data_IF_792209783579
#
_entry.id   IF_792209783579
#
_cell.length_a   1.000
_cell.length_b   1.000
_cell.length_c   1.000
_cell.angle_alpha   90.00
_cell.angle_beta   90.00
_cell.angle_gamma   90.00
#
_symmetry.space_group_name_H-M   'P 1'
#
loop_
_entity.id
_entity.type
_entity.pdbx_description
1 polymer ?
#
# COMPACT_ATOMS: atom_id res chain seq x y z
N UNK A 1 -0.27 -4.24 -21.78
CA UNK A 1 -0.05 -4.49 -20.16
C UNK A 1 -1.02 -3.66 -19.58
N UNK A 2 -1.03 -2.53 -19.83
CA UNK A 2 -2.27 -1.44 -18.55
C UNK A 2 -3.39 -1.95 -19.00
N UNK A 3 -4.08 -2.05 -19.91
CA UNK A 3 -4.87 -2.49 -20.42
C UNK A 3 -5.86 -3.89 -19.96
N UNK A 4 -4.55 -4.55 -19.94
CA UNK A 4 -4.91 -6.20 -19.30
C UNK A 4 -4.93 -6.26 -17.72
N UNK A 5 -4.63 -5.01 -17.16
CA UNK A 5 -4.44 -4.82 -15.45
C UNK A 5 -5.82 -4.34 -14.99
N UNK A 6 -6.27 -3.37 -15.96
CA UNK A 6 -7.86 -2.68 -15.41
C UNK A 6 -8.82 -4.09 -16.41
N UNK A 7 -8.37 -4.67 -17.35
CA UNK A 7 -9.77 -6.50 -17.35
C UNK A 7 -9.70 -7.51 -16.43
N UNK A 8 -8.68 -7.50 -15.45
CA UNK A 8 -8.70 -8.57 -14.44
C UNK A 8 -9.46 -7.54 -12.78
N UNK A 9 -9.74 -6.37 -12.76
CA UNK A 9 -9.75 -5.34 -11.70
C UNK A 9 -11.08 -5.84 -11.13
N UNK A 10 -12.77 -6.21 -12.53
CA UNK A 10 -13.50 -6.39 -11.42
C UNK A 10 -13.61 -8.14 -10.96
N UNK A 11 -13.14 -8.74 -11.66
CA UNK A 11 -12.34 -10.22 -11.03
C UNK A 11 -11.98 -10.75 -9.26
N UNK A 12 -10.57 -9.42 -9.48
CA UNK A 12 -9.88 -9.15 -8.63
C UNK A 12 -11.03 -8.67 -7.13
N UNK A 13 -11.62 -8.00 -7.44
CA UNK A 13 -12.88 -7.28 -6.48
C UNK A 13 -13.76 -8.42 -5.88
N UNK A 14 -14.02 -8.87 -6.68
CA UNK A 14 -14.87 -10.04 -6.36
C UNK A 14 -14.15 -11.10 -5.52
N UNK A 15 -13.43 -11.11 -6.14
CA UNK A 15 -12.10 -12.37 -5.20
C UNK A 15 -11.88 -11.63 -3.88
N UNK A 16 -11.36 -10.59 -4.04
CA UNK A 16 -11.57 -9.29 -2.33
C UNK A 16 -12.84 -9.85 -1.50
N UNK A 17 -13.73 -9.82 -2.44
CA UNK A 17 -15.12 -9.62 -1.28
C UNK A 17 -15.61 -11.65 -0.63
N UNK A 18 -15.05 -12.02 -1.68
CA UNK A 18 -15.08 -13.49 -1.30
C UNK A 18 -14.26 -13.73 -0.28
N UNK A 19 -13.07 -13.95 -0.30
CA UNK A 19 -11.83 -13.84 0.90
C UNK A 19 -11.62 -13.00 1.80
N UNK A 20 -12.28 -11.88 2.01
CA UNK A 20 -12.24 -10.94 2.94
C UNK A 20 -12.01 -11.74 4.33
N UNK A 21 -12.77 -12.53 4.55
CA UNK A 21 -12.18 -13.37 5.91
C UNK A 21 -10.71 -13.88 6.34
N UNK A 22 -10.27 -14.41 5.14
CA UNK A 22 -8.71 -14.65 4.99
C UNK A 22 -7.95 -13.51 5.19
N UNK A 23 -8.14 -12.41 4.63
CA UNK A 23 -7.68 -11.26 4.27
C UNK A 23 -7.57 -10.73 6.05
N UNK A 24 -8.32 -11.24 7.06
CA UNK A 24 -8.42 -10.87 8.47
C UNK A 24 -7.25 -11.46 9.35
N UNK A 25 -6.73 -12.63 9.12
CA UNK A 25 -6.08 -13.54 9.08
C UNK A 25 -4.05 -12.59 9.14
N UNK A 26 -3.72 -12.68 10.31
CA UNK A 26 -2.07 -12.41 10.34
C UNK A 26 -1.42 -12.76 9.01
N UNK A 27 -0.87 -11.69 8.03
CA UNK A 27 -0.72 -11.88 7.27
C UNK A 27 0.89 -10.50 6.90
N UNK A 28 2.13 -11.72 7.13
CA UNK A 28 3.24 -11.62 7.26
C UNK A 28 4.03 -10.76 6.20
N UNK A 29 3.49 -11.11 5.21
CA UNK A 29 4.36 -10.32 4.20
C UNK A 29 3.84 -9.00 3.33
N UNK A 30 4.54 -8.05 2.75
CA UNK A 30 4.41 -6.97 2.61
C UNK A 30 3.56 -6.78 0.97
N UNK A 31 3.08 -7.73 0.74
CA UNK A 31 2.40 -7.57 -0.87
C UNK A 31 0.94 -8.37 -0.18
N UNK A 32 -0.20 -7.92 -1.38
CA UNK A 32 -1.49 -8.15 -1.21
C UNK A 32 -1.01 -9.31 -0.49
N UNK A 33 -2.44 -9.96 0.33
CA UNK A 33 -3.09 -11.46 0.32
C UNK A 33 -4.09 -11.69 -0.69
N UNK A 34 -4.84 -10.78 -1.76
CA UNK A 34 -5.54 -11.73 -2.66
C UNK A 34 -4.87 -11.30 -4.13
N UNK A 35 -4.05 -10.79 -4.70
CA UNK A 35 -3.31 -10.61 -5.59
C UNK A 35 -2.16 -11.05 -6.12
N UNK A 36 -1.43 -10.59 -4.83
CA UNK A 36 0.24 -10.55 -4.82
C UNK A 36 0.90 -9.24 -5.27
N UNK A 37 -0.08 -8.53 -5.56
CA UNK A 37 0.89 -7.01 -5.84
C UNK A 37 1.14 -6.02 -4.81
N UNK A 38 2.06 -5.01 -4.86
CA UNK A 38 2.33 -4.00 -3.87
C UNK A 38 1.24 -3.16 -3.47
N UNK A 39 1.07 -3.14 -1.91
CA UNK A 39 0.59 -1.78 -1.45
C UNK A 39 0.47 -0.91 -2.21
N UNK A 40 -0.15 0.25 -2.68
CA UNK A 40 -0.21 1.12 -3.24
C UNK A 40 -0.42 2.38 -2.92
N UNK A 41 -0.65 2.32 -1.23
CA UNK A 41 -0.87 3.41 -0.18
C UNK A 41 -0.88 2.90 0.65
N UNK A 42 -0.92 3.56 2.38
CA UNK A 42 -1.12 2.77 3.41
C UNK A 42 -2.00 3.69 3.67
N UNK A 43 -3.01 3.45 5.10
CA UNK A 43 -4.15 3.86 5.89
C UNK A 43 -3.69 3.99 7.15
N UNK A 44 -3.08 5.41 7.79
CA UNK A 44 -3.42 5.28 9.41
C UNK A 44 -5.01 5.30 9.99
N UNK A 45 -5.19 4.56 10.17
CA UNK A 45 -6.66 4.72 10.68
C UNK A 45 -6.78 4.79 12.07
N UNK A 46 -8.28 5.64 12.39
CA UNK A 46 -8.47 5.78 13.80
C UNK A 46 -7.85 6.32 15.05
N UNK A 47 -8.04 6.47 16.47
CA UNK A 47 -7.06 7.43 16.85
C UNK A 47 -5.85 6.38 18.09
N UNK A 48 -6.33 5.13 17.58
CA UNK A 48 -4.91 3.90 17.94
C UNK A 48 -4.39 4.05 16.71
N UNK A 49 -4.19 4.43 15.71
CA UNK A 49 -3.08 4.57 14.40
C UNK A 49 -2.79 3.61 13.94
N UNK A 50 -3.58 2.65 13.85
CA UNK A 50 -3.22 1.43 12.87
C UNK A 50 -2.79 1.56 11.90
N UNK A 51 -1.90 0.55 11.22
CA UNK A 51 -1.18 1.15 9.95
C UNK A 51 -2.28 -0.15 8.75
N UNK A 52 -2.86 0.38 7.85
CA UNK A 52 -3.20 -0.27 6.98
C UNK A 52 -2.62 -0.37 5.64
N UNK A 53 -2.45 -1.45 5.58
CA UNK A 53 -1.61 -1.62 3.93
C UNK A 53 -2.77 -1.73 2.70
N UNK A 54 -2.87 -0.82 1.61
CA UNK A 54 -3.78 -1.39 0.60
C UNK A 54 -3.72 -1.31 -1.03
N UNK A 55 -4.40 -2.32 -1.75
CA UNK A 55 -4.22 -2.41 -2.87
C UNK A 55 -4.97 -1.82 -3.66
N UNK A 56 -4.34 -0.85 -4.60
CA UNK A 56 -5.17 -0.20 -6.01
C UNK A 56 -5.66 -1.49 -7.08
N UNK A 57 -5.54 -2.33 -7.03
CA UNK A 57 -5.83 -3.26 -7.84
C UNK A 57 -6.87 -4.24 -7.65
N UNK A 58 -7.13 -4.79 -6.31
CA UNK A 58 -8.31 -5.71 -5.91
C UNK A 58 -8.77 -4.78 -4.55
N UNK A 59 -8.44 -3.38 -4.49
CA UNK A 59 -9.10 -2.62 -2.83
C UNK A 59 -9.00 -3.55 -1.96
N UNK A 60 -7.79 -4.81 -1.75
CA UNK A 60 -7.54 -5.38 -0.30
C UNK A 60 -6.92 -4.68 0.51
N UNK A 61 -7.35 -5.00 2.00
CA UNK A 61 -7.05 -4.06 3.25
C UNK A 61 -6.33 -5.22 4.19
N UNK A 62 -5.24 -4.99 4.53
CA UNK A 62 -4.39 -5.86 5.63
C UNK A 62 -3.31 -5.10 6.22
N UNK A 63 -2.88 -5.91 7.54
CA UNK A 63 -1.98 -5.18 8.60
C UNK A 63 -0.60 -5.74 8.00
N UNK A 64 0.36 -5.28 8.28
CA UNK A 64 1.84 -5.52 8.17
C UNK A 64 2.24 -5.68 8.92
N UNK A 65 2.65 -6.91 10.40
CA UNK A 65 2.87 -6.91 11.62
C UNK A 65 4.44 -6.05 12.17
N UNK A 66 3.93 -4.74 12.95
CA UNK A 66 5.11 -4.07 13.19
C UNK A 66 5.97 -3.10 12.34
N UNK A 67 6.63 -2.61 12.54
CA UNK A 67 7.25 -1.18 11.57
C UNK A 67 8.79 -1.38 10.98
N UNK A 68 7.92 -2.05 9.64
CA UNK A 68 8.68 -2.68 8.86
C UNK A 68 8.87 -1.91 7.20
N UNK A 69 9.90 -1.75 5.89
CA UNK A 69 9.60 -1.59 4.80
C UNK A 69 8.34 -2.60 4.30
N UNK A 70 7.15 -2.09 3.29
CA UNK A 70 6.36 -3.01 2.65
C UNK A 70 7.26 -3.40 1.66
N UNK A 71 8.34 -3.49 1.21
CA UNK A 71 8.95 -3.93 -0.24
C UNK A 71 10.22 -4.79 0.36
N UNK A 72 10.91 -4.50 1.15
CA UNK A 72 11.98 -4.84 1.05
C UNK A 72 11.90 -5.34 3.05
N UNK A 73 11.08 -5.63 3.67
CA UNK A 73 11.57 -6.06 4.77
C UNK A 73 12.37 -5.14 5.69
N UNK A 74 13.03 -4.75 5.27
CA UNK A 74 13.95 -3.99 6.59
C UNK A 74 13.09 -2.94 7.76
N UNK A 75 13.74 -3.37 8.88
CA UNK A 75 13.31 -2.99 10.01
C UNK A 75 14.06 -1.40 10.72
N UNK A 76 13.74 -0.60 11.69
CA UNK A 76 14.98 0.29 12.44
C UNK A 76 14.40 1.16 11.73
N UNK A 77 14.72 2.26 12.83
CA UNK A 77 14.64 3.97 12.56
C UNK A 77 15.42 4.61 10.93
N UNK A 78 16.43 3.96 11.03
CA UNK A 78 17.58 4.61 9.90
C UNK A 78 16.87 4.41 8.86
N UNK A 79 16.26 2.95 8.47
CA UNK A 79 15.80 2.84 6.86
C UNK A 79 14.55 3.33 6.68
N UNK A 80 13.99 4.20 7.26
CA UNK A 80 12.49 4.89 7.18
C UNK A 80 12.72 6.45 7.24
N UNK A 81 12.39 7.29 6.11
CA UNK A 81 12.33 8.77 6.22
C UNK A 81 10.94 8.87 5.93
N UNK A 82 10.44 9.81 6.51
CA UNK A 82 8.98 10.02 6.26
C UNK A 82 9.39 11.81 5.55
N UNK A 83 8.99 12.11 4.43
CA UNK A 83 8.21 13.54 3.36
C UNK A 83 6.82 14.08 4.19
N UNK A 84 7.00 15.21 4.49
CA UNK A 84 5.30 15.37 5.48
C UNK A 84 5.12 16.56 3.97
N UNK A 85 3.97 16.71 3.26
CA UNK A 85 3.15 17.41 2.85
C UNK A 85 3.21 18.71 3.48
N UNK A 86 3.55 19.61 3.35
CA UNK A 86 3.59 21.14 3.84
C UNK A 86 2.30 21.79 3.95
N UNK A 87 1.04 20.76 2.91
CA UNK A 87 -0.16 21.94 2.84
C UNK A 87 -1.02 20.78 4.05
N UNK A 88 -0.61 19.38 4.32
CA UNK A 88 -1.13 18.37 5.30
C UNK A 88 -0.99 17.77 6.22
N UNK A 89 0.34 18.66 6.39
CA UNK A 89 0.92 17.99 7.67
C UNK A 89 1.34 16.20 7.26
N UNK A 90 1.01 15.92 8.93
CA UNK A 90 1.14 14.39 9.19
C UNK A 90 0.15 13.85 8.99
N UNK A 91 -1.34 14.52 7.76
CA UNK A 91 -2.56 13.64 7.52
C UNK A 91 -1.92 13.01 6.30
N UNK A 92 -1.35 13.77 5.67
CA UNK A 92 -0.40 13.26 4.16
C UNK A 92 1.10 12.94 4.41
N UNK A 93 1.88 11.92 3.79
CA UNK A 93 2.88 12.33 3.83
C UNK A 93 3.54 10.78 2.95
N UNK A 94 4.73 10.75 2.96
CA UNK A 94 5.04 9.65 2.27
C UNK A 94 6.21 8.75 2.78
N UNK A 95 6.74 7.33 3.45
CA UNK A 95 7.31 6.74 3.73
C UNK A 95 8.69 6.18 3.07
N UNK A 96 9.63 6.77 2.87
CA UNK A 96 10.42 6.29 2.00
C UNK A 96 11.32 5.24 2.80
N UNK A 97 12.00 4.34 1.90
CA UNK A 97 13.06 3.25 2.32
C UNK A 97 14.52 3.68 2.02
N UNK A 98 15.46 4.27 2.76
CA UNK A 98 17.11 4.13 2.00
C UNK A 98 17.63 2.69 1.73
N UNK A 99 16.91 1.69 2.18
CA UNK A 99 17.77 0.59 1.67
C UNK A 99 17.07 0.14 0.38
N UNK A 100 15.93 0.15 -0.25
CA UNK A 100 15.43 -0.47 -1.05
C UNK A 100 15.12 0.75 -2.34
N UNK A 101 15.19 1.87 -1.98
CA UNK A 101 14.69 3.35 -2.55
C UNK A 101 13.27 3.12 -3.13
N UNK A 102 12.23 2.62 -2.46
CA UNK A 102 11.10 1.97 -2.54
C UNK A 102 10.30 3.51 -1.36
N UNK A 103 8.87 4.17 -1.86
CA UNK A 103 8.25 4.65 -1.01
C UNK A 103 7.03 4.17 -1.50
N UNK A 104 6.10 4.74 -0.28
CA UNK A 104 4.89 3.98 0.02
C UNK A 104 4.05 6.13 0.84
N UNK A 105 2.95 6.21 -0.24
CA UNK A 105 2.36 7.40 0.80
C UNK A 105 1.40 6.67 1.64
N UNK A 106 1.26 7.65 2.43
CA UNK A 106 0.38 6.99 3.67
C UNK A 106 -0.27 8.76 4.09
N UNK A 107 -1.87 8.12 4.43
CA UNK A 107 -2.60 8.91 4.30
C UNK A 107 -3.72 8.45 5.78
N UNK A 108 -3.63 9.99 6.47
CA UNK A 108 -4.77 9.21 8.21
C UNK A 108 -5.97 9.71 7.78
N UNK A 109 -6.79 8.57 8.10
CA UNK A 109 -8.20 8.19 7.84
C UNK A 109 -9.00 7.95 8.98
N UNK A 110 -10.01 8.27 9.55
CA UNK A 110 -11.17 7.74 10.49
C UNK A 110 -11.37 6.47 10.40
N UNK A 111 -12.16 6.00 8.99
CA UNK A 111 -12.36 5.17 8.33
C UNK A 111 -11.52 4.47 7.46
N UNK A 112 -11.90 3.08 7.27
CA UNK A 112 -11.14 2.43 5.91
C UNK A 112 -11.70 3.21 4.52
N UNK A 113 -11.53 3.80 3.71
CA UNK A 113 -11.63 4.01 2.47
C UNK A 113 -12.51 2.84 1.56
N UNK A 114 -13.37 2.95 1.00
CA UNK A 114 -13.94 2.17 -0.09
C UNK A 114 -12.85 1.19 -0.89
N UNK A 115 -12.49 -0.47 -0.69
CA UNK A 115 -12.06 -0.74 -1.60
C UNK A 115 -12.14 -0.72 -2.99
N UNK A 116 -12.71 -0.02 -3.63
CA UNK A 116 -13.03 -0.05 -4.80
C UNK A 116 -12.60 1.73 -5.09
N UNK A 117 -12.56 2.58 -4.30
CA UNK A 117 -11.92 3.52 -3.78
C UNK A 117 -10.66 4.23 -3.91
N UNK A 118 -9.63 2.99 -3.67
CA UNK A 118 -8.22 3.03 -3.49
C UNK A 118 -7.43 3.57 -4.34
N UNK A 119 -7.55 3.24 -5.61
CA UNK A 119 -7.22 3.33 -6.49
C UNK A 119 -7.64 4.93 -6.75
N UNK A 120 -8.61 5.78 -6.64
CA UNK A 120 -8.60 7.22 -6.95
C UNK A 120 -8.20 7.57 -5.69
N UNK A 121 -7.97 7.17 -4.39
CA UNK A 121 -7.08 7.78 -3.67
C UNK A 121 -5.88 8.01 -3.81
N UNK A 122 -5.10 7.25 -4.18
CA UNK A 122 -4.19 6.91 -4.49
C UNK A 122 -3.83 8.22 -6.19
N UNK A 123 -4.42 8.36 -6.93
CA UNK A 123 -4.46 9.53 -8.07
C UNK A 123 -4.51 10.97 -7.20
N UNK A 124 -5.85 11.18 -6.23
CA UNK A 124 -5.73 11.74 -5.68
C UNK A 124 -4.49 12.94 -5.09
N UNK A 125 -3.38 11.55 -4.74
CA UNK A 125 -2.54 12.33 -3.71
C UNK A 125 -0.92 12.17 -4.24
N UNK A 126 -1.02 12.61 -6.26
CA UNK A 126 -0.23 12.47 -6.68
C UNK A 126 0.83 13.24 -6.84
N UNK A 127 0.48 14.57 -5.87
CA UNK A 127 1.80 15.50 -5.52
C UNK A 127 2.98 14.89 -4.62
N UNK A 128 2.34 13.86 -3.51
CA UNK A 128 3.23 13.15 -2.92
C UNK A 128 4.03 12.22 -3.55
N UNK A 129 3.95 11.60 -4.58
CA UNK A 129 4.53 11.10 -5.51
C UNK A 129 5.84 11.95 -6.37
N UNK A 130 5.52 13.13 -6.48
CA UNK A 130 6.50 13.85 -6.79
C UNK A 130 7.27 14.49 -5.71
N UNK A 131 6.64 14.54 -4.71
CA UNK A 131 8.01 14.66 -3.62
C UNK A 131 9.14 13.98 -3.14
N UNK A 132 8.58 12.35 -3.62
CA UNK A 132 9.51 11.49 -4.06
C UNK A 132 10.09 10.91 -4.42
N UNK A 133 9.81 11.58 -5.83
CA UNK A 133 10.47 10.99 -7.61
C UNK A 133 11.92 12.27 -7.08
N UNK A 134 11.73 13.62 -6.78
CA UNK A 134 12.49 14.74 -6.71
C UNK A 134 13.75 14.29 -5.78
N UNK A 135 13.18 13.09 -4.77
CA UNK A 135 14.45 12.82 -3.89
C UNK A 135 14.71 11.30 -4.39
N UNK A 136 14.75 10.85 -5.71
CA UNK A 136 15.52 9.77 -5.93
C UNK A 136 14.50 8.34 -5.31
N UNK A 137 13.67 8.56 -4.78
CA UNK A 137 12.70 7.16 -4.80
C UNK A 137 11.68 6.82 -5.21
N UNK A 138 11.42 5.61 -5.61
CA UNK A 138 10.80 5.34 -6.94
C UNK A 138 9.70 4.16 -6.44
N UNK A 139 8.70 3.86 -7.04
CA UNK A 139 7.66 3.12 -6.80
C UNK A 139 8.40 1.37 -7.31
N UNK A 140 8.57 0.58 -6.36
CA UNK A 140 8.63 -0.63 -6.81
C UNK A 140 7.62 -0.54 -7.87
N UNK A 141 8.91 -1.82 -8.69
CA UNK A 141 7.41 -2.36 -9.84
C UNK A 141 6.84 -3.01 -9.54
N UNK A 142 5.58 -3.70 -10.16
CA UNK A 142 5.01 -4.40 -9.61
C UNK A 142 5.39 -5.88 -9.78
N UNK A 143 5.02 -6.58 -8.65
CA UNK A 143 5.31 -7.84 -8.35
C UNK A 143 4.60 -8.71 -9.63
N UNK A 144 5.70 -9.19 -10.60
CA UNK A 144 5.10 -9.99 -11.50
C UNK A 144 4.85 -11.24 -10.92
N UNK A 145 3.59 -10.88 -11.27
CA UNK A 145 2.40 -12.00 -10.20
C UNK A 145 3.18 -13.08 -10.65
N UNK A 146 3.46 -13.98 -8.87
CA UNK A 146 3.85 -15.45 -8.81
C UNK A 146 3.35 -16.07 -7.67
N UNK A 147 2.88 -17.11 -8.01
CA UNK A 147 2.01 -17.92 -7.27
C UNK A 147 2.15 -17.80 -5.98
N UNK A 148 0.51 -18.22 -5.93
CA UNK A 148 -0.26 -18.37 -4.31
C UNK A 148 0.06 -20.04 -4.26
N UNK A 149 1.30 -19.98 -3.27
CA UNK A 149 1.84 -20.98 -2.60
C UNK A 149 0.18 -21.66 -1.78
N UNK A 150 -1.06 -22.19 -2.15
CA UNK A 150 -2.14 -22.94 -1.44
C UNK A 150 -1.08 -23.93 -0.97
N UNK A 151 -0.80 -23.57 0.38
CA UNK A 151 -0.80 -24.84 1.56
C UNK A 151 -1.75 -25.78 1.84
#
# INVERSE_FOLDING_TARGET
AAVTDLAAAPLLQALRRRFAPVASAPWHEGCCPICGDWPRLAEIRGLERERHLRCARCGSDWQQPGVRCAFCDAAGQGTRATLVSEQDGEARKVETCTRCRGYLKVVSTLRAWPGDEVCLADLATIDLDLAALERNYERPEPRAGLAMRIG
#
